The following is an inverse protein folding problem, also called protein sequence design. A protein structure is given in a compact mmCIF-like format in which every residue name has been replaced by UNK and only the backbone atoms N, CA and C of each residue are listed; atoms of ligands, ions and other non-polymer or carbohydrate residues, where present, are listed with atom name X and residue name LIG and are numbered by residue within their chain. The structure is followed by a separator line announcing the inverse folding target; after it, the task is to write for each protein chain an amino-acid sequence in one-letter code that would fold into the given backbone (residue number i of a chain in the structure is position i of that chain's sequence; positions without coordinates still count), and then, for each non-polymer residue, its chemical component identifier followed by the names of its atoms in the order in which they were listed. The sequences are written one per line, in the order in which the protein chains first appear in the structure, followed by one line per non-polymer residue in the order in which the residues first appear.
data_IF_057073847803
#
_entry.id   IF_057073847803
#
_cell.length_a   1.000
_cell.length_b   1.000
_cell.length_c   1.000
_cell.angle_alpha   90.00
_cell.angle_beta   90.00
_cell.angle_gamma   90.00
#
_symmetry.space_group_name_H-M   'P 1'
#
loop_
_entity.id
_entity.type
_entity.pdbx_description
1 polymer ?
#
# COMPACT_ATOMS: atom_id res chain seq x y z
N UNK A 1 -10.11 16.31 -16.26
CA UNK A 1 -8.78 15.69 -16.66
C UNK A 1 -8.32 15.84 -15.34
N UNK A 2 -8.22 14.66 -14.21
CA UNK A 2 -6.72 14.34 -13.51
C UNK A 2 -5.72 14.19 -13.30
N UNK A 3 -5.07 15.11 -12.69
CA UNK A 3 -3.53 14.81 -12.83
C UNK A 3 -3.16 13.79 -10.94
N UNK A 4 -2.55 12.39 -10.96
CA UNK A 4 -2.06 12.04 -10.17
C UNK A 4 -0.61 12.40 -9.95
N UNK A 5 0.12 12.58 -9.69
CA UNK A 5 1.26 12.86 -9.12
C UNK A 5 1.69 12.45 -8.08
N UNK A 6 2.75 11.52 -8.35
CA UNK A 6 3.95 10.47 -7.60
C UNK A 6 5.21 11.79 -7.46
N UNK A 7 5.18 12.26 -5.93
CA UNK A 7 6.28 13.03 -6.26
C UNK A 7 7.72 12.56 -5.71
N UNK A 8 8.50 12.46 -6.74
CA UNK A 8 9.76 11.39 -6.89
C UNK A 8 10.83 12.43 -7.03
N UNK A 9 11.38 13.18 -5.70
CA UNK A 9 13.20 13.86 -5.74
C UNK A 9 14.10 12.98 -6.73
N UNK A 10 14.74 13.43 -7.07
CA UNK A 10 15.90 13.30 -7.39
C UNK A 10 16.61 11.87 -6.78
N UNK A 11 17.18 10.82 -7.12
CA UNK A 11 17.77 9.82 -6.56
C UNK A 11 17.01 9.03 -5.19
N UNK A 12 15.34 9.59 -5.43
CA UNK A 12 14.35 8.87 -4.55
C UNK A 12 13.53 7.61 -4.89
N UNK A 13 14.73 6.09 -4.97
CA UNK A 13 13.63 5.25 -5.67
C UNK A 13 12.34 4.76 -4.68
N UNK A 14 12.11 5.19 -3.44
CA UNK A 14 11.08 4.60 -2.67
C UNK A 14 10.05 5.59 -3.22
N UNK A 15 10.01 6.46 -3.68
CA UNK A 15 8.51 6.69 -4.33
C UNK A 15 7.71 5.93 -5.42
N UNK A 16 8.46 5.01 -6.19
CA UNK A 16 7.92 3.65 -6.45
C UNK A 16 7.38 2.90 -5.99
N UNK A 17 6.92 2.96 -4.62
CA UNK A 17 6.23 2.07 -3.74
C UNK A 17 4.95 2.78 -3.68
N UNK A 18 3.97 3.67 -4.65
CA UNK A 18 3.16 3.92 -3.96
C UNK A 18 2.20 3.85 -5.79
N UNK A 19 3.28 3.30 -6.93
CA UNK A 19 2.55 3.21 -8.69
C UNK A 19 1.70 2.22 -8.21
N UNK A 20 1.49 1.37 -7.72
CA UNK A 20 0.36 0.46 -8.02
C UNK A 20 -0.88 1.11 -7.52
N UNK A 21 -0.73 1.59 -6.42
CA UNK A 21 -2.07 2.38 -5.87
C UNK A 21 -2.60 3.83 -6.40
N UNK A 22 -1.46 4.20 -7.11
CA UNK A 22 -1.53 5.02 -8.31
C UNK A 22 -1.96 4.91 -9.44
N UNK A 23 -1.70 3.45 -10.14
CA UNK A 23 -2.45 2.64 -11.30
C UNK A 23 -3.88 2.18 -10.91
N UNK A 24 -4.33 1.94 -9.71
CA UNK A 24 -5.17 1.67 -9.24
C UNK A 24 -6.67 2.83 -9.09
N UNK A 25 -6.09 3.54 -8.42
CA UNK A 25 -6.96 4.93 -8.86
C UNK A 25 -6.67 5.69 -10.41
N UNK A 26 -5.75 5.28 -11.07
CA UNK A 26 -5.87 5.64 -12.47
C UNK A 26 -6.85 4.97 -13.73
N UNK A 27 -6.81 3.84 -13.56
CA UNK A 27 -7.31 2.65 -14.25
C UNK A 27 -8.61 2.64 -13.29
N UNK A 28 -9.34 3.02 -12.65
CA UNK A 28 -10.65 3.05 -11.99
C UNK A 28 -11.26 4.69 -12.92
N UNK A 29 -10.48 5.39 -12.66
CA UNK A 29 -10.69 6.61 -13.12
C UNK A 29 -11.13 6.68 -14.81
N UNK A 30 -10.73 5.68 -15.65
CA UNK A 30 -10.76 5.77 -16.86
C UNK A 30 -12.20 4.37 -17.15
N UNK A 31 -12.58 3.63 -16.32
CA UNK A 31 -13.17 2.92 -16.24
C UNK A 31 -14.34 3.75 -15.56
N UNK A 32 -14.77 4.80 -15.27
CA UNK A 32 -15.62 5.66 -15.11
C UNK A 32 -15.71 6.89 -16.30
N UNK A 33 -14.91 6.53 -17.63
CA UNK A 33 -15.00 7.29 -18.92
C UNK A 33 -14.14 8.35 -18.74
N UNK A 34 -13.42 9.18 -17.34
CA UNK A 34 -12.91 9.95 -17.20
C UNK A 34 -11.59 10.00 -17.72
N UNK A 35 -10.72 11.50 -17.78
CA UNK A 35 -9.38 11.04 -18.37
C UNK A 35 -8.61 11.25 -17.38
N UNK A 36 -7.52 10.41 -16.78
CA UNK A 36 -6.55 10.72 -15.74
C UNK A 36 -5.18 10.19 -16.11
N UNK A 37 -4.23 11.37 -15.54
CA UNK A 37 -2.75 10.72 -16.40
C UNK A 37 -2.14 10.63 -15.06
N UNK A 38 -0.73 9.73 -14.72
CA UNK A 38 0.23 9.75 -13.92
C UNK A 38 1.38 10.36 -14.34
N UNK A 39 2.33 10.98 -13.26
CA UNK A 39 2.93 12.45 -13.61
C UNK A 39 4.11 12.16 -12.26
N UNK A 40 5.15 12.43 -12.54
CA UNK A 40 6.15 12.59 -11.28
C UNK A 40 7.10 13.36 -10.98
N UNK A 41 6.72 14.49 -11.64
CA UNK A 41 7.34 15.83 -11.33
C UNK A 41 6.51 16.64 -10.57
N UNK A 42 6.99 17.63 -9.55
CA UNK A 42 6.41 18.66 -9.12
C UNK A 42 5.33 19.48 -10.22
N UNK A 43 6.61 20.35 -11.12
CA UNK A 43 5.66 21.04 -12.17
C UNK A 43 4.63 20.74 -12.75
N UNK A 44 4.29 18.92 -13.03
CA UNK A 44 2.89 18.89 -13.37
C UNK A 44 1.72 18.89 -12.69
N UNK A 45 1.98 19.50 -11.81
CA UNK A 45 0.65 20.04 -10.99
C UNK A 45 0.62 21.60 -11.47
N UNK A 46 -0.76 21.53 -11.72
CA UNK A 46 -1.54 23.13 -12.16
C UNK A 46 -2.92 23.34 -11.32
N UNK A 47 -2.99 24.62 -11.27
CA UNK A 47 -5.24 25.04 -11.14
C UNK A 47 -5.45 24.63 -12.70
N UNK A 48 -5.25 23.97 -13.68
CA UNK A 48 -6.29 23.80 -14.50
C UNK A 48 -6.75 22.53 -14.39
N UNK A 49 -6.34 22.05 -13.36
CA UNK A 49 -6.64 20.07 -13.61
C UNK A 49 -6.98 19.56 -12.09
N UNK A 50 -7.74 18.72 -11.64
CA UNK A 50 -7.56 18.33 -9.93
C UNK A 50 -6.34 17.94 -9.73
N UNK A 51 -5.48 17.73 -9.16
CA UNK A 51 -4.37 17.15 -8.78
C UNK A 51 -4.62 15.93 -7.48
N UNK A 52 -3.98 15.07 -7.58
CA UNK A 52 -3.85 13.78 -6.78
C UNK A 52 -2.77 13.40 -6.10
N UNK A 53 -2.20 13.90 -5.10
CA UNK A 53 -0.45 13.82 -5.19
C UNK A 53 -0.42 12.36 -3.66
N UNK A 54 0.89 11.80 -4.26
CA UNK A 54 1.15 10.49 -3.43
C UNK A 54 2.70 11.22 -2.79
N UNK A 55 2.75 11.02 -1.89
CA UNK A 55 4.12 11.24 -1.48
C UNK A 55 4.35 12.40 -1.07
N UNK A 56 3.35 13.37 -0.84
CA UNK A 56 3.37 14.52 -0.08
C UNK A 56 4.06 14.97 1.18
N UNK A 57 4.74 14.21 2.12
CA UNK A 57 5.89 14.30 2.87
C UNK A 57 6.93 14.52 2.29
N UNK A 58 7.07 14.66 1.25
CA UNK A 58 8.66 14.84 0.38
C UNK A 58 8.76 16.23 -0.22
N UNK A 59 7.46 16.69 -0.15
CA UNK A 59 7.80 18.07 -0.59
C UNK A 59 8.28 18.89 0.24
N UNK A 60 8.65 19.66 0.32
CA UNK A 60 9.78 21.44 0.75
C UNK A 60 8.24 21.90 1.34
N UNK A 61 8.52 23.31 1.88
CA UNK A 61 7.35 24.11 2.69
C UNK A 61 7.41 25.20 1.24
N UNK A 62 8.12 25.26 0.83
CA UNK A 62 8.07 26.38 -0.98
C UNK A 62 6.98 25.75 -1.79
N UNK A 63 7.21 24.20 -2.16
CA UNK A 63 6.27 23.52 -3.03
C UNK A 63 5.23 23.66 -1.93
N UNK A 64 4.77 23.60 -1.26
CA UNK A 64 3.73 22.98 -0.08
C UNK A 64 2.76 24.69 -0.62
N UNK A 65 3.54 25.68 -0.44
CA UNK A 65 3.02 26.79 -0.58
C UNK A 65 2.74 27.06 -2.04
N UNK A 66 3.06 26.36 -2.82
CA UNK A 66 2.66 26.70 -4.50
C UNK A 66 1.66 26.08 -4.88
N UNK A 67 1.69 25.13 -4.25
CA UNK A 67 0.27 24.06 -4.44
C UNK A 67 -1.33 24.54 -4.59
N UNK A 68 -1.53 24.33 -6.03
CA UNK A 68 -3.08 25.21 -6.15
C UNK A 68 -4.15 23.92 -5.41
N UNK A 69 -5.32 24.98 -5.19
CA UNK A 69 -6.51 25.05 -4.21
C UNK A 69 -7.17 23.47 -4.75
N UNK A 70 -7.01 23.24 -6.13
CA UNK A 70 -7.65 21.96 -6.77
C UNK A 70 -6.60 20.85 -5.81
N UNK A 71 -6.09 20.92 -5.17
CA UNK A 71 -5.09 19.74 -5.06
C UNK A 71 -5.83 18.49 -4.01
N UNK A 72 -5.74 17.54 -3.46
CA UNK A 72 -5.99 16.46 -2.80
C UNK A 72 -4.79 15.65 -2.57
N UNK A 73 -4.58 15.61 -1.31
CA UNK A 73 -3.14 14.67 -0.88
C UNK A 73 -3.63 13.61 -0.60
N UNK A 74 -2.79 12.22 -1.04
CA UNK A 74 -3.18 11.13 -0.56
C UNK A 74 -2.47 10.80 0.12
N UNK A 75 -2.66 10.41 1.38
CA UNK A 75 -2.00 9.84 2.50
C UNK A 75 -1.55 8.69 2.88
N UNK A 76 -0.30 7.77 2.28
CA UNK A 76 0.33 6.22 2.73
C UNK A 76 0.46 6.01 3.69
N UNK A 77 0.82 7.19 4.53
CA UNK A 77 2.00 6.80 5.75
C UNK A 77 0.85 6.67 7.03
N UNK A 78 1.46 5.87 8.11
CA UNK A 78 1.21 6.02 9.69
C UNK A 78 1.59 7.16 9.89
N UNK A 79 0.58 8.15 10.06
CA UNK A 79 0.58 9.44 10.50
C UNK A 79 1.08 9.75 12.30
N UNK A 80 0.27 8.65 13.08
CA UNK A 80 1.11 8.89 14.21
C UNK A 80 2.17 8.45 14.42
N UNK A 81 3.26 7.74 13.67
CA UNK A 81 4.33 7.42 14.09
C UNK A 81 5.25 8.48 12.72
N UNK A 82 4.86 9.36 12.35
CA UNK A 82 5.44 10.58 11.48
C UNK A 82 6.42 10.75 12.33
N UNK A 83 7.40 11.75 11.84
CA UNK A 83 8.49 12.74 12.62
C UNK A 83 7.99 13.72 12.59
N UNK A 84 8.74 15.12 13.69
CA UNK A 84 8.03 16.28 13.37
C UNK A 84 7.80 17.17 12.09
N UNK A 85 9.04 16.81 11.56
CA UNK A 85 9.08 17.71 9.92
C UNK A 85 7.72 17.51 9.33
N UNK A 86 7.18 15.92 9.38
CA UNK A 86 5.95 15.59 8.57
C UNK A 86 5.04 16.44 8.97
N UNK A 87 4.92 16.17 10.46
CA UNK A 87 3.96 16.89 11.04
C UNK A 87 3.47 18.15 10.33
N UNK A 88 4.66 18.92 10.55
CA UNK A 88 5.07 20.88 10.48
C UNK A 88 4.34 20.59 8.92
N UNK A 89 4.93 19.88 8.10
CA UNK A 89 3.98 20.07 6.29
C UNK A 89 2.53 19.69 6.64
N UNK A 90 2.19 18.37 7.20
CA UNK A 90 0.17 18.77 7.15
C UNK A 90 0.23 19.61 7.88
N UNK A 91 0.49 20.16 9.18
CA UNK A 91 -0.34 21.42 9.39
C UNK A 91 -0.13 22.27 8.64
N UNK A 92 0.97 22.80 7.98
CA UNK A 92 0.97 24.03 6.72
C UNK A 92 0.09 23.08 5.08
N UNK A 93 0.02 22.20 4.87
CA UNK A 93 -1.08 21.69 4.09
C UNK A 93 -2.70 21.62 4.52
N UNK A 94 -2.80 21.78 5.66
CA UNK A 94 -4.52 21.90 6.44
C UNK A 94 -4.13 23.61 6.25
N UNK A 95 -3.46 24.39 6.53
CA UNK A 95 -3.64 25.78 6.43
C UNK A 95 -4.09 26.18 5.01
N UNK A 96 -3.87 25.45 4.08
CA UNK A 96 -4.73 26.22 3.07
C UNK A 96 -5.68 25.52 2.31
N UNK A 97 -5.97 24.89 3.02
CA UNK A 97 -7.93 24.04 3.08
C UNK A 97 -7.64 22.54 2.11
N UNK A 98 -6.38 22.13 1.95
CA UNK A 98 -6.33 20.59 0.67
C UNK A 98 -6.95 19.96 1.51
N UNK A 99 -7.37 18.93 0.79
CA UNK A 99 -7.93 17.65 1.07
C UNK A 99 -7.23 16.65 0.66
N UNK A 100 -7.65 15.81 2.34
CA UNK A 100 -6.61 14.75 2.57
C UNK A 100 -7.69 13.37 2.14
N UNK A 101 -7.40 12.55 1.68
CA UNK A 101 -7.72 11.50 1.32
C UNK A 101 -6.79 10.26 2.03
N UNK A 102 -6.95 9.31 2.64
CA UNK A 102 -6.57 8.59 3.80
C UNK A 102 -7.16 6.76 3.50
N UNK A 103 -5.98 5.82 3.32
CA UNK A 103 -6.50 4.18 3.20
C UNK A 103 -7.23 4.02 4.87
N UNK A 104 -6.48 4.80 5.72
CA UNK A 104 -7.09 4.31 7.06
C UNK A 104 -8.02 5.13 8.03
N UNK A 105 -9.02 4.18 8.62
CA UNK A 105 -9.79 5.53 9.33
C UNK A 105 -9.02 5.92 10.64
N UNK A 106 -7.92 5.24 11.32
CA UNK A 106 -7.40 5.12 12.34
C UNK A 106 -6.57 6.49 12.33
N UNK A 107 -5.71 6.76 11.01
CA UNK A 107 -5.04 7.92 10.52
C UNK A 107 -6.34 9.53 10.32
N UNK A 108 -7.34 9.04 9.69
CA UNK A 108 -8.72 9.51 9.78
C UNK A 108 -8.71 10.75 11.14
N UNK A 109 -8.76 9.36 12.25
CA UNK A 109 -9.51 9.73 13.07
C UNK A 109 -8.37 10.99 13.94
N UNK A 110 -6.98 10.08 13.69
CA UNK A 110 -6.03 10.96 14.45
C UNK A 110 -6.05 12.61 13.74
N UNK A 111 -5.59 12.32 12.47
CA UNK A 111 -6.13 13.90 11.85
C UNK A 111 -7.19 14.61 12.30
N UNK A 112 -8.43 14.46 12.86
CA UNK A 112 -9.45 14.78 13.04
C UNK A 112 -9.11 15.24 14.43
N UNK A 113 -8.52 14.31 15.72
CA UNK A 113 -9.30 14.29 16.76
C UNK A 113 -7.74 15.29 17.29
N UNK A 114 -6.38 15.47 16.27
CA UNK A 114 -5.13 15.87 17.23
C UNK A 114 -4.80 17.25 16.17
N UNK A 115 -5.29 17.02 15.03
CA UNK A 115 -5.00 18.03 14.03
C UNK A 115 -5.84 19.65 13.61
N UNK A 116 -7.00 18.58 13.81
CA UNK A 116 -8.78 19.50 13.18
C UNK A 116 -8.66 19.37 11.50
N UNK A 117 -8.30 18.06 11.01
CA UNK A 117 -8.03 17.89 9.67
C UNK A 117 -9.13 16.65 9.47
N UNK A 118 -10.25 17.58 8.45
CA UNK A 118 -10.88 16.29 8.06
C UNK A 118 -10.64 16.10 6.67
N UNK A 119 -10.88 14.69 6.42
CA UNK A 119 -10.11 13.61 5.20
C UNK A 119 -11.39 12.86 4.88
N UNK A 120 -10.68 12.26 3.71
CA UNK A 120 -11.95 11.17 3.02
C UNK A 120 -11.04 9.84 3.08
N UNK A 121 -12.04 8.85 3.80
CA UNK A 121 -11.32 7.21 3.34
C UNK A 121 -11.54 7.31 1.96
N UNK A 122 -10.22 6.51 1.76
CA UNK A 122 -10.06 5.98 -0.03
C UNK A 122 -9.92 4.25 0.52
N UNK A 123 -10.84 3.65 0.24
CA UNK A 123 -11.30 2.32 0.06
C UNK A 123 -10.79 1.99 -1.11
N UNK A 124 -9.65 0.49 -0.52
CA UNK A 124 -8.97 -0.27 -2.04
C UNK A 124 -9.34 -1.41 -2.40
N UNK A 125 -9.59 -1.63 -3.45
CA UNK A 125 -10.60 -2.36 -4.18
C UNK A 125 -9.57 -3.26 -5.21
N UNK A 126 -10.38 -4.13 -6.01
CA UNK A 126 -10.00 -4.85 -7.37
C UNK A 126 -10.30 -4.16 -8.47
N UNK A 127 -8.87 -4.26 -9.14
CA UNK A 127 -8.56 -3.25 -10.57
C UNK A 127 -7.86 -4.57 -11.00
N UNK A 128 -8.94 -4.75 -12.57
CA UNK A 128 -8.49 -6.01 -13.17
C UNK A 128 -6.86 -5.39 -14.10
N UNK A 129 -6.75 -4.40 -14.43
CA UNK A 129 -5.60 -3.75 -14.87
C UNK A 129 -4.51 -4.48 -14.04
N UNK A 130 -4.14 -4.81 -12.70
CA UNK A 130 -3.45 -4.59 -11.97
C UNK A 130 -3.24 -6.13 -11.61
N UNK A 131 -4.11 -7.01 -12.04
CA UNK A 131 -3.92 -8.68 -12.11
C UNK A 131 -2.89 -9.11 -13.48
N UNK A 132 -1.68 -9.14 -13.52
CA UNK A 132 -0.73 -9.00 -13.81
C UNK A 132 0.76 -9.80 -13.71
N UNK A 133 0.58 -10.27 -12.52
CA UNK A 133 1.78 -11.32 -11.99
C UNK A 133 1.79 -12.79 -12.53
N UNK A 134 2.47 -13.52 -13.40
CA UNK A 134 1.96 -14.23 -14.31
C UNK A 134 3.57 -15.45 -13.02
N UNK A 135 2.40 -16.13 -12.06
CA UNK A 135 3.31 -17.29 -11.34
C UNK A 135 3.94 -18.04 -11.83
N UNK A 136 5.33 -18.29 -11.12
CA UNK A 136 5.86 -19.45 -12.28
C UNK A 136 5.90 -21.02 -11.14
N UNK A 137 5.24 -21.89 -12.25
CA UNK A 137 5.14 -23.26 -11.47
C UNK A 137 6.79 -23.66 -10.53
N UNK A 138 7.84 -23.49 -10.94
CA UNK A 138 9.15 -23.53 -10.51
C UNK A 138 9.05 -21.86 -9.56
N UNK A 139 9.52 -22.69 -8.06
CA UNK A 139 9.56 -21.63 -7.00
C UNK A 139 11.03 -21.90 -6.48
N UNK A 140 11.41 -20.57 -6.68
CA UNK A 140 12.80 -20.24 -6.15
C UNK A 140 13.08 -19.70 -4.88
N UNK A 141 12.12 -19.41 -4.41
CA UNK A 141 12.05 -18.44 -2.73
C UNK A 141 10.90 -18.44 -2.01
N UNK A 142 11.21 -19.54 -0.76
CA UNK A 142 10.33 -20.12 0.27
C UNK A 142 9.27 -18.74 0.38
N UNK A 143 10.14 -17.65 0.78
CA UNK A 143 9.36 -16.68 1.41
C UNK A 143 10.52 -15.25 1.21
N UNK A 144 9.13 -14.76 0.48
CA UNK A 144 9.65 -13.33 0.24
C UNK A 144 9.29 -12.76 1.23
N UNK A 145 9.89 -11.19 1.10
CA UNK A 145 10.00 -9.68 2.09
C UNK A 145 10.21 -8.80 1.48
N UNK A 146 9.47 -7.74 1.36
CA UNK A 146 9.37 -6.80 1.04
C UNK A 146 9.22 -5.47 1.82
N UNK A 147 10.22 -4.68 1.64
CA UNK A 147 9.94 -3.28 2.55
C UNK A 147 11.42 -3.06 3.26
N UNK A 148 11.16 -2.06 4.49
CA UNK A 148 12.24 -1.40 4.97
C UNK A 148 12.39 -2.54 6.19
N UNK A 149 13.87 -2.61 6.55
CA UNK A 149 13.65 -3.56 7.43
C UNK A 149 13.98 -2.94 9.12
N UNK A 150 13.81 -3.87 10.02
CA UNK A 150 13.47 -3.04 11.58
C UNK A 150 14.27 -4.17 12.50
N UNK A 151 14.70 -4.08 13.63
CA UNK A 151 14.92 -5.40 14.29
C UNK A 151 13.87 -5.91 14.77
N UNK A 152 12.89 -5.95 14.74
CA UNK A 152 11.87 -7.02 14.63
C UNK A 152 11.16 -7.70 13.45
N UNK A 153 11.60 -6.79 12.28
CA UNK A 153 11.38 -7.76 10.85
C UNK A 153 12.85 -8.68 11.15
N UNK A 154 13.52 -8.16 11.22
CA UNK A 154 14.90 -8.41 10.79
C UNK A 154 15.10 -10.36 12.21
N UNK A 155 14.19 -10.52 13.17
CA UNK A 155 14.21 -11.52 14.16
C UNK A 155 13.23 -12.77 13.66
N UNK A 156 12.66 -11.97 13.07
CA UNK A 156 11.96 -13.22 12.36
C UNK A 156 12.89 -13.73 10.93
N UNK A 157 13.19 -12.86 10.21
CA UNK A 157 13.58 -13.50 9.02
C UNK A 157 14.98 -13.98 9.46
N UNK A 158 15.70 -13.89 10.20
CA UNK A 158 16.94 -14.61 10.79
C UNK A 158 16.30 -15.96 11.28
N UNK A 159 15.33 -15.88 12.15
CA UNK A 159 14.79 -17.21 12.19
C UNK A 159 14.33 -18.34 11.65
N UNK A 160 13.80 -17.54 10.28
CA UNK A 160 14.14 -18.79 8.92
C UNK A 160 14.52 -19.28 8.64
N UNK A 161 15.92 -18.15 8.03
CA UNK A 161 16.97 -18.68 7.72
C UNK A 161 18.06 -19.35 8.61
N UNK A 162 17.81 -19.39 10.13
CA UNK A 162 18.50 -20.48 10.65
C UNK A 162 17.69 -22.09 10.75
N UNK A 163 16.42 -22.38 10.24
CA UNK A 163 15.84 -22.84 10.33
C UNK A 163 15.55 -23.42 8.39
N UNK A 164 16.77 -23.46 7.93
CA UNK A 164 17.00 -23.56 6.32
C UNK A 164 15.72 -23.01 5.70
N UNK A 165 14.83 -21.90 5.74
CA UNK A 165 13.76 -21.56 4.88
C UNK A 165 14.41 -20.82 3.54
N UNK A 166 14.47 -20.36 2.69
CA UNK A 166 14.75 -19.84 1.26
C UNK A 166 14.10 -18.54 1.15
N UNK A 167 14.42 -17.46 2.35
CA UNK A 167 14.15 -16.30 2.21
C UNK A 167 14.78 -14.94 1.16
N UNK A 168 13.73 -14.80 0.42
CA UNK A 168 14.62 -13.39 -0.16
C UNK A 168 13.80 -12.07 0.55
N UNK A 169 14.81 -11.34 0.61
CA UNK A 169 14.70 -9.61 1.06
C UNK A 169 14.43 -9.11 0.01
N UNK A 170 13.61 -7.95 -0.17
CA UNK A 170 14.07 -6.69 -1.07
C UNK A 170 13.83 -5.56 -0.54
N UNK A 171 14.55 -5.02 -0.77
CA UNK A 171 14.59 -3.31 -0.40
C UNK A 171 14.60 -2.15 -1.40
N UNK A 172 13.82 -1.32 -2.31
CA UNK A 172 14.29 -0.54 -2.93
C UNK A 172 14.21 -1.26 -4.48
N UNK A 173 13.11 -2.08 -4.47
CA UNK A 173 13.03 -3.05 -5.61
C UNK A 173 11.38 -2.92 -5.97
N UNK A 174 11.48 -2.62 -7.59
CA UNK A 174 9.66 -1.53 -7.29
C UNK A 174 8.99 -2.33 -9.11
N UNK A 175 8.16 -2.55 -9.30
CA UNK A 175 7.39 -2.75 -10.87
C UNK A 175 8.43 -4.50 -10.73
N UNK A 176 8.57 -4.46 -12.24
CA UNK A 176 8.62 -5.79 -13.13
C UNK A 176 9.36 -6.71 -12.26
N UNK A 177 10.86 -6.04 -11.64
CA UNK A 177 11.62 -6.89 -10.86
C UNK A 177 11.08 -7.02 -9.72
N UNK A 178 9.90 -6.56 -8.94
CA UNK A 178 9.70 -6.85 -7.74
C UNK A 178 8.50 -8.14 -7.96
N UNK A 179 7.60 -7.74 -8.71
CA UNK A 179 7.12 -8.82 -9.26
C UNK A 179 7.47 -9.83 -10.46
N UNK A 180 8.27 -10.37 -10.47
CA UNK A 180 9.16 -11.38 -11.25
C UNK A 180 9.33 -11.92 -9.76
N UNK A 181 10.35 -11.56 -8.81
CA UNK A 181 10.05 -12.16 -7.29
C UNK A 181 9.32 -13.06 -7.05
N UNK A 182 8.20 -12.01 -6.71
CA UNK A 182 6.91 -12.69 -6.33
C UNK A 182 6.49 -14.20 -7.35
N UNK A 183 6.79 -13.93 -8.31
CA UNK A 183 6.20 -14.79 -9.15
C UNK A 183 7.25 -16.08 -8.99
N UNK A 184 8.31 -16.17 -8.61
CA UNK A 184 8.93 -16.59 -8.21
C UNK A 184 8.96 -17.35 -6.42
N UNK A 185 8.18 -16.65 -6.02
CA UNK A 185 7.86 -16.97 -4.41
C UNK A 185 6.54 -17.98 -4.01
N UNK A 186 6.88 -19.20 -3.04
CA UNK A 186 5.60 -19.38 -2.46
C UNK A 186 4.91 -18.74 -1.92
N UNK A 187 5.13 -17.97 -1.31
CA UNK A 187 4.40 -16.68 -0.24
C UNK A 187 5.40 -15.51 -0.34
N UNK A 188 4.23 -14.73 0.59
CA UNK A 188 4.92 -13.11 0.63
C UNK A 188 4.48 -12.87 2.47
N UNK A 189 5.41 -12.55 2.80
CA UNK A 189 5.81 -11.99 4.12
C UNK A 189 5.50 -10.71 4.59
N UNK A 190 4.42 -10.50 5.42
CA UNK A 190 3.86 -9.00 6.11
C UNK A 190 3.75 -8.71 7.16
N UNK A 191 4.85 -8.46 7.15
CA UNK A 191 5.03 -7.64 9.41
C UNK A 191 4.71 -6.45 9.28
N UNK A 192 4.20 -6.03 10.55
CA UNK A 192 4.09 -4.19 10.60
C UNK A 192 5.31 -3.70 11.20
N UNK A 193 6.02 -2.73 10.32
CA UNK A 193 6.97 -1.74 10.76
C UNK A 193 7.05 -0.88 11.96
N UNK A 194 5.41 -0.26 12.19
CA UNK A 194 4.91 1.17 13.19
C UNK A 194 4.39 0.10 14.66
N UNK A 195 4.71 0.96 15.12
CA UNK A 195 4.04 0.10 16.87
C UNK A 195 2.16 0.18 16.96
N UNK A 196 1.94 1.62 15.63
CA UNK A 196 0.70 1.57 15.41
C UNK A 196 0.00 0.90 14.92
N UNK A 197 0.73 -0.24 13.95
CA UNK A 197 0.11 -1.30 13.58
C UNK A 197 -1.05 -1.03 12.78
N UNK A 198 -1.04 0.04 11.83
CA UNK A 198 -2.19 -0.16 10.98
C UNK A 198 -1.66 -1.41 9.56
N UNK A 199 -2.44 -1.55 9.44
CA UNK A 199 -2.22 -3.17 8.31
C UNK A 199 -2.30 -2.22 7.24
N UNK A 200 -1.29 -2.79 6.32
CA UNK A 200 -0.14 -2.52 5.63
C UNK A 200 -0.66 -3.08 3.75
N UNK A 201 -2.35 -2.34 4.36
CA UNK A 201 -3.29 -3.32 2.98
C UNK A 201 -2.98 -2.46 1.10
N UNK A 202 -2.51 -1.31 1.37
CA UNK A 202 -1.80 -0.58 0.35
C UNK A 202 -0.24 -1.25 -0.16
N UNK A 203 -0.35 -2.09 -0.04
CA UNK A 203 0.92 -3.15 -0.09
C UNK A 203 0.17 -4.47 -0.30
N UNK A 204 -0.35 -4.89 0.33
CA UNK A 204 -1.49 -6.78 0.49
C UNK A 204 -2.39 -6.56 -0.81
N UNK A 205 -3.25 -5.54 -1.19
CA UNK A 205 -4.19 -5.37 -1.60
C UNK A 205 -3.79 -5.94 -3.50
N UNK A 206 -2.55 -5.63 -3.65
CA UNK A 206 -2.01 -5.90 -4.98
C UNK A 206 -1.29 -7.32 -5.42
N UNK A 207 -1.03 -8.10 -3.81
CA UNK A 207 -0.38 -9.37 -4.22
C UNK A 207 -2.12 -10.33 -3.69
N UNK A 208 -3.20 -9.81 -3.08
CA UNK A 208 -4.29 -10.44 -3.17
C UNK A 208 -5.12 -10.27 -4.75
N UNK A 209 -5.00 -9.13 -5.12
CA UNK A 209 -5.19 -9.07 -6.61
C UNK A 209 -4.78 -10.31 -7.79
N UNK A 210 -3.61 -10.77 -7.33
CA UNK A 210 -2.72 -11.79 -8.07
C UNK A 210 -2.35 -12.85 -7.58
N UNK A 211 -3.79 -13.17 -6.70
CA UNK A 211 -3.84 -14.85 -6.02
C UNK A 211 -2.99 -14.91 -5.39
N UNK A 212 -1.67 -14.14 -5.35
CA UNK A 212 -0.19 -14.70 -4.20
C UNK A 212 -0.89 -15.13 -2.75
N UNK A 213 -0.36 -15.91 -1.76
CA UNK A 213 -0.26 -16.55 -1.11
C UNK A 213 0.14 -15.16 0.20
N UNK A 214 -0.57 -14.64 1.07
CA UNK A 214 0.37 -13.78 2.26
C UNK A 214 0.37 -14.47 3.28
N UNK A 215 1.45 -14.24 4.22
CA UNK A 215 1.13 -14.67 6.15
C UNK A 215 1.60 -13.05 6.20
N UNK A 216 0.38 -12.83 7.44
CA UNK A 216 -0.04 -11.13 7.75
C UNK A 216 0.13 -11.29 8.93
N UNK A 217 1.10 -10.57 9.76
CA UNK A 217 1.59 -10.57 10.94
C UNK A 217 -0.13 -9.33 10.87
N UNK A 218 -1.41 -10.27 11.67
CA UNK A 218 -2.63 -9.63 12.41
C UNK A 218 -3.02 -10.16 13.99
N UNK A 219 -3.08 -9.01 14.43
CA UNK A 219 -3.44 -9.38 15.71
C UNK A 219 -4.70 -8.53 16.24
N UNK A 220 -4.96 -8.89 17.84
CA UNK A 220 -6.21 -8.04 17.89
C UNK A 220 -5.67 -6.52 18.22
N UNK A 221 -4.70 -5.98 18.07
CA UNK A 221 -4.10 -4.43 17.90
C UNK A 221 -3.90 -3.87 16.90
N UNK A 222 -4.17 -4.75 15.85
CA UNK A 222 -4.02 -4.65 14.08
C UNK A 222 -5.49 -3.73 13.23
N UNK A 223 -5.42 -2.47 13.10
CA UNK A 223 -6.12 -1.46 13.08
C UNK A 223 -5.98 -1.89 11.70
N UNK A 224 -7.45 -1.76 11.11
CA UNK A 224 -7.84 -2.58 9.34
C UNK A 224 -9.30 -1.77 9.19
N UNK A 225 -9.76 -1.43 8.41
CA UNK A 225 -11.16 -1.21 7.73
C UNK A 225 -11.64 -2.19 6.72
N UNK A 226 -11.05 -3.22 5.89
CA UNK A 226 -11.91 -3.95 5.10
C UNK A 226 -11.53 -5.23 6.14
N UNK A 227 -13.08 -5.56 4.50
CA UNK A 227 -14.11 -6.94 4.94
C UNK A 227 -12.92 -7.95 4.59
N UNK A 228 -12.23 -8.05 3.75
CA UNK A 228 -11.47 -9.25 2.56
C UNK A 228 -10.19 -9.78 2.72
N UNK A 229 -10.18 -9.77 4.06
CA UNK A 229 -8.64 -10.10 4.92
C UNK A 229 -9.26 -11.92 4.82
N UNK A 230 -10.13 -12.83 4.10
CA UNK A 230 -10.36 -13.94 3.86
C UNK A 230 -9.78 -14.93 3.27
N UNK A 231 -8.52 -14.50 1.92
CA UNK A 231 -7.65 -14.97 1.23
C UNK A 231 -6.22 -14.93 2.01
N UNK A 232 -5.99 -14.28 3.29
CA UNK A 232 -4.58 -13.84 4.19
C UNK A 232 -4.24 -14.88 5.12
N UNK A 233 -3.33 -15.75 5.41
CA UNK A 233 -3.10 -16.67 6.58
C UNK A 233 -2.58 -15.76 7.98
N UNK A 234 -3.85 -15.48 8.58
CA UNK A 234 -3.42 -14.31 9.73
C UNK A 234 -2.45 -14.99 10.96
N UNK A 235 -1.76 -14.03 11.46
CA UNK A 235 -0.67 -14.99 12.40
C UNK A 235 -0.48 -13.74 13.55
N UNK A 236 -0.86 -13.69 14.89
CA UNK A 236 0.21 -12.87 15.75
C UNK A 236 1.49 -13.39 15.90
N UNK A 237 2.45 -11.93 16.21
CA UNK A 237 3.95 -11.79 15.66
C UNK A 237 4.76 -13.02 15.93
N UNK A 238 4.15 -14.03 17.61
CA UNK A 238 4.57 -14.85 18.14
C UNK A 238 4.81 -16.40 17.51
N UNK A 239 3.46 -16.66 16.79
CA UNK A 239 2.92 -17.78 16.20
C UNK A 239 3.38 -18.24 14.39
N UNK A 240 4.42 -16.32 13.91
CA UNK A 240 4.21 -16.25 12.34
C UNK A 240 5.27 -17.12 12.06
N UNK A 241 6.05 -17.48 12.52
CA UNK A 241 7.20 -18.74 11.85
C UNK A 241 6.66 -19.76 11.82
N UNK A 242 5.73 -20.40 12.39
CA UNK A 242 5.02 -21.28 12.73
C UNK A 242 3.83 -21.64 11.54
N UNK A 243 3.05 -20.54 11.61
CA UNK A 243 2.18 -20.61 10.18
C UNK A 243 2.96 -20.19 9.04
N UNK A 244 4.40 -19.65 9.04
CA UNK A 244 4.87 -20.23 7.34
C UNK A 244 5.43 -21.37 7.18
N UNK A 245 5.85 -22.27 8.42
CA UNK A 245 6.14 -23.59 8.24
C UNK A 245 5.12 -24.50 7.93
N UNK A 246 3.63 -24.13 8.67
CA UNK A 246 2.85 -25.05 8.11
C UNK A 246 2.48 -24.93 7.02
N UNK A 247 2.65 -23.64 6.33
CA UNK A 247 2.09 -23.29 5.26
C UNK A 247 2.91 -23.72 3.93
N UNK A 248 4.16 -23.51 4.02
CA UNK A 248 4.94 -24.06 3.42
C UNK A 248 5.71 -25.87 3.07
N UNK A 249 4.62 -26.87 4.14
CA UNK A 249 4.92 -27.74 3.83
C UNK A 249 2.83 -28.38 2.82
N UNK A 250 2.37 -27.42 2.93
CA UNK A 250 0.81 -27.20 2.40
C UNK A 250 0.46 -26.65 1.21
N UNK A 251 0.96 -26.85 0.01
CA UNK A 251 0.65 -26.07 -1.13
C UNK A 251 -0.64 -26.09 -1.55
N UNK A 252 -1.41 -26.88 -1.35
CA UNK A 252 -2.93 -27.12 -1.63
C UNK A 252 -3.72 -25.61 -0.63
N UNK A 253 -3.12 -25.44 0.54
CA UNK A 253 -4.01 -24.57 1.61
C UNK A 253 -2.82 -23.09 1.06
N UNK A 254 -2.00 -22.91 0.34
CA UNK A 254 -1.39 -21.69 -0.31
C UNK A 254 -1.80 -21.25 -1.39
N UNK A 255 -2.03 -22.24 -2.16
CA UNK A 255 -2.94 -22.19 -3.47
C UNK A 255 -4.41 -21.81 -3.37
N UNK A 256 -5.40 -22.24 -1.96
CA UNK A 256 -6.61 -22.18 -1.72
C UNK A 256 -6.51 -20.63 -1.12
N UNK A 257 -5.39 -20.13 -0.39
CA UNK A 257 -5.31 -18.91 -0.09
C UNK A 257 -5.28 -17.46 -0.80
N UNK A 258 -4.34 -17.77 -1.96
CA UNK A 258 -3.95 -16.90 -2.73
C UNK A 258 -5.40 -16.64 -3.45
N UNK A 259 -6.13 -17.95 -4.00
CA UNK A 259 -6.95 -18.11 -4.80
C UNK A 259 -8.42 -16.89 -4.05
N UNK A 260 -8.81 -17.39 -2.69
CA UNK A 260 -9.22 -16.92 -2.15
C UNK A 260 -9.53 -15.59 -1.50
N UNK A 261 -7.77 -14.69 -1.51
CA UNK A 261 -7.97 -12.98 -1.54
C UNK A 261 -8.21 -12.78 -2.85
N UNK A 262 -8.16 -13.34 -4.07
CA UNK A 262 -8.21 -12.96 -5.35
C UNK A 262 -10.05 -12.79 -5.19
N UNK A 263 -10.36 -14.15 -4.70
CA UNK A 263 -11.67 -14.02 -4.84
C UNK A 263 -12.50 -12.91 -3.63
N UNK A 264 -12.30 -12.39 -2.77
CA UNK A 264 -12.80 -12.26 -1.61
C UNK A 264 -12.39 -10.05 -2.06
N UNK A 265 -11.06 -9.71 -2.71
CA UNK A 265 -11.13 -8.57 -3.17
C UNK A 265 -11.83 -8.20 -4.80
N UNK A 266 -12.46 -9.59 -5.52
CA UNK A 266 -12.99 -9.20 -6.65
C UNK A 266 -14.62 -8.62 -6.17
N UNK A 267 -14.67 -9.03 -5.13
CA UNK A 267 -16.26 -8.59 -4.60
C UNK A 267 -16.66 -6.96 -4.35
N UNK A 268 -15.50 -6.18 -4.39
CA UNK A 268 -15.07 -4.50 -4.04
C UNK A 268 -14.45 -3.82 -5.05
N UNK A 269 -15.21 -3.57 -6.61
CA UNK A 269 -14.61 -3.29 -7.68
C UNK A 269 -14.24 -1.96 -7.30
N UNK A 270 -12.66 -1.68 -7.49
CA UNK A 270 -12.36 0.39 -7.04
C UNK A 270 -13.25 1.11 -7.98
N UNK A 271 -13.75 0.70 -8.90
CA UNK A 271 -14.76 1.91 -9.80
C UNK A 271 -15.85 2.36 -8.65
N UNK A 272 -16.30 1.14 -7.54
CA UNK A 272 -17.33 2.16 -7.14
C UNK A 272 -16.89 2.82 -5.93
N UNK A 273 -15.43 2.69 -5.30
CA UNK A 273 -14.78 3.44 -4.27
C UNK A 273 -14.50 4.55 -5.15
N UNK A 274 -14.01 4.40 -6.24
CA UNK A 274 -13.28 6.08 -6.58
C UNK A 274 -14.71 6.93 -7.24
N UNK A 275 -16.03 6.07 -7.62
CA UNK A 275 -16.66 7.12 -7.86
C UNK A 275 -17.29 7.88 -6.80
N UNK A 276 -17.23 6.91 -5.82
CA UNK A 276 -17.88 7.57 -4.21
C UNK A 276 -16.83 8.78 -3.93
N UNK A 277 -15.82 8.26 -4.18
CA UNK A 277 -15.28 9.59 -3.49
C UNK A 277 -14.75 10.62 -4.12
N UNK A 278 -14.89 10.53 -5.63
CA UNK A 278 -14.88 11.84 -6.55
C UNK A 278 -16.01 12.76 -6.31
N UNK A 279 -17.27 12.17 -5.79
CA UNK A 279 -18.33 12.62 -5.77
C UNK A 279 -19.63 12.46 -7.22
N UNK A 280 -18.92 11.65 -7.61
CA UNK A 280 -19.43 10.96 -9.50
C UNK A 280 -20.89 10.31 -9.47
#
# INVERSE_FOLDING_TARGET
MINICIIKPNNYIHSLAYLEIAELLHYSILDLKKKSKITYNFIDINSKVTNIIFGAHLLNDEMINSLPGNTIIFNTEQIESINEVWKKRILLLAKKEIIFWDYSEHNLKFLLNKLDIKGKLFEIGFQKNLQRIETKEKKEVDVLFYGSMNNRREKIINNLLKKNVKVKCLFGVYGKERDDWIATSKLVLNLHFYDSKIFEIVRVFYLLINAIPVVSEIDNHTKFNNNYLEGIKKSNYENIERNIFDLLEDENERKSIGINGMNSIKKYPQINFTKSILNL
#
